data_IF_330856070251
#
_entry.id   IF_330856070251
#
_cell.length_a   1.000
_cell.length_b   1.000
_cell.length_c   1.000
_cell.angle_alpha   90.00
_cell.angle_beta   90.00
_cell.angle_gamma   90.00
#
_symmetry.space_group_name_H-M   'P 1'
#
loop_
_entity.id
_entity.type
_entity.pdbx_description
1 polymer ?
#
# COMPACT_ATOMS: atom_id res chain seq x y z
N UNK A 1 -18.92 9.27 6.54
CA UNK A 1 -17.70 10.19 5.90
C UNK A 1 -16.85 8.53 5.65
N UNK A 2 -16.20 9.05 4.51
CA UNK A 2 -15.39 7.80 4.01
C UNK A 2 -14.27 8.27 4.52
N UNK A 3 -13.18 6.98 5.29
CA UNK A 3 -12.32 6.98 6.03
C UNK A 3 -10.62 6.08 5.85
N UNK A 4 -9.96 6.56 4.89
CA UNK A 4 -8.90 5.58 4.12
C UNK A 4 -7.86 5.60 5.07
N UNK A 5 -6.79 4.45 5.70
CA UNK A 5 -5.66 4.99 5.82
C UNK A 5 -4.84 3.87 4.74
N UNK A 6 -3.86 4.64 4.87
CA UNK A 6 -2.74 4.35 3.58
C UNK A 6 -1.71 4.25 4.27
N UNK A 7 -1.20 2.58 3.61
CA UNK A 7 -0.01 2.26 4.04
C UNK A 7 0.94 2.65 3.00
N UNK A 8 2.60 2.75 3.16
CA UNK A 8 3.31 3.18 2.42
C UNK A 8 3.66 2.95 1.25
N UNK A 9 2.82 1.44 1.00
CA UNK A 9 3.26 0.72 0.11
C UNK A 9 2.57 1.42 -1.29
N UNK A 10 1.08 1.76 -0.73
CA UNK A 10 0.36 2.65 -1.30
C UNK A 10 0.30 4.25 -1.99
N UNK A 11 1.34 4.55 -0.85
CA UNK A 11 1.61 6.34 -1.08
C UNK A 11 3.20 6.21 -1.82
N UNK A 12 3.71 5.11 -2.13
CA UNK A 12 4.83 5.29 -2.66
C UNK A 12 4.16 5.04 -4.26
N UNK A 13 3.16 4.21 -4.63
CA UNK A 13 2.64 3.81 -5.64
C UNK A 13 2.10 5.34 -6.20
N UNK A 14 1.09 6.37 -5.33
CA UNK A 14 0.62 7.20 -5.59
C UNK A 14 1.42 8.36 -6.50
N UNK A 15 2.57 8.54 -6.05
CA UNK A 15 3.61 9.42 -6.49
C UNK A 15 4.47 9.29 -7.22
N UNK A 16 4.50 7.58 -7.70
CA UNK A 16 5.45 7.08 -8.26
C UNK A 16 5.39 7.31 -9.79
N UNK A 17 6.43 7.79 -10.84
CA UNK A 17 6.32 8.01 -12.20
C UNK A 17 6.22 6.93 -13.55
N UNK A 18 5.22 6.87 -14.17
CA UNK A 18 5.00 5.96 -15.03
C UNK A 18 5.72 4.42 -15.15
N UNK A 19 7.00 4.52 -15.12
CA UNK A 19 7.73 4.01 -15.89
C UNK A 19 8.30 2.88 -14.38
N UNK A 20 7.61 3.37 -13.16
CA UNK A 20 7.67 2.11 -12.20
C UNK A 20 6.50 0.73 -12.28
N UNK A 21 6.03 1.36 -13.53
CA UNK A 21 4.65 -0.37 -13.36
C UNK A 21 5.08 -0.86 -14.47
N UNK A 22 4.56 -1.65 -14.39
CA UNK A 22 5.13 -3.47 -15.18
C UNK A 22 4.46 -2.98 -16.80
N UNK A 23 2.90 -2.58 -16.54
CA UNK A 23 2.09 -2.40 -17.85
C UNK A 23 1.44 -1.16 -18.02
N UNK A 24 1.36 -0.11 -18.86
CA UNK A 24 0.04 0.77 -19.02
C UNK A 24 -1.35 0.70 -18.21
N UNK A 25 -1.71 -0.46 -18.60
CA UNK A 25 -3.10 -0.80 -17.95
C UNK A 25 -2.75 -0.65 -16.72
N UNK A 26 -1.80 -1.51 -15.62
CA UNK A 26 -1.69 -0.73 -14.29
C UNK A 26 -1.56 0.47 -14.05
N UNK A 27 -0.43 1.26 -14.72
CA UNK A 27 -0.72 2.80 -14.43
C UNK A 27 -1.47 3.44 -14.47
N UNK A 28 -2.73 3.15 -15.63
CA UNK A 28 -4.14 4.03 -15.93
C UNK A 28 -5.10 3.59 -14.95
N UNK A 29 -4.93 2.27 -14.50
CA UNK A 29 -5.98 1.79 -13.25
C UNK A 29 -5.40 2.80 -11.78
N UNK A 30 -4.36 2.69 -11.37
CA UNK A 30 -3.92 3.58 -10.68
C UNK A 30 -4.21 5.04 -10.67
N UNK A 31 -3.90 5.69 -11.84
CA UNK A 31 -4.62 6.95 -11.97
C UNK A 31 -5.55 7.12 -11.58
N UNK A 32 -7.03 6.29 -12.24
CA UNK A 32 -8.10 6.15 -11.84
C UNK A 32 -8.54 6.16 -10.48
N UNK A 33 -7.91 5.68 -9.92
CA UNK A 33 -8.25 5.19 -8.27
C UNK A 33 -7.75 6.37 -7.38
N UNK A 34 -6.39 7.13 -8.16
CA UNK A 34 -6.06 8.49 -6.79
C UNK A 34 -7.04 8.84 -7.58
N UNK A 35 -7.28 9.69 -8.78
CA UNK A 35 -8.63 10.66 -9.25
C UNK A 35 -9.85 10.69 -8.94
N UNK A 36 -10.15 9.54 -8.80
CA UNK A 36 -11.54 8.77 -7.74
C UNK A 36 -11.33 9.27 -5.98
N UNK A 37 -9.99 8.96 -5.63
CA UNK A 37 -10.20 8.96 -4.04
C UNK A 37 -10.01 10.76 -3.81
N UNK A 38 -9.35 10.92 -4.34
CA UNK A 38 -8.91 12.52 -4.58
C UNK A 38 -9.94 13.66 -4.51
N UNK A 39 -11.22 13.14 -5.91
CA UNK A 39 -12.11 14.13 -5.57
C UNK A 39 -12.90 13.57 -5.11
N UNK A 40 -13.35 12.28 -3.95
CA UNK A 40 -13.68 12.39 -2.39
C UNK A 40 -13.38 13.25 -1.53
N UNK A 41 -11.62 13.25 -1.30
CA UNK A 41 -11.22 14.08 -0.42
C UNK A 41 -11.51 15.78 -0.54
N UNK A 42 -11.64 15.74 -1.75
CA UNK A 42 -11.86 17.65 -2.58
C UNK A 42 -12.91 18.09 -2.31
N UNK A 43 -14.33 16.84 -2.62
CA UNK A 43 -15.97 17.09 -1.79
C UNK A 43 -15.91 17.29 -0.84
N UNK A 44 -14.77 16.73 0.20
CA UNK A 44 -15.30 16.74 1.71
C UNK A 44 -15.89 15.20 1.98
N UNK A 45 -15.99 14.38 1.48
CA UNK A 45 -16.59 13.08 1.44
C UNK A 45 -15.42 12.26 2.07
N UNK A 46 -14.43 12.61 1.83
CA UNK A 46 -13.57 11.66 2.59
C UNK A 46 -12.05 12.09 3.55
N UNK A 47 -11.55 11.40 4.44
CA UNK A 47 -10.37 11.98 5.41
C UNK A 47 -9.62 10.77 4.71
N UNK A 48 -8.07 11.08 4.23
CA UNK A 48 -6.94 10.36 4.34
C UNK A 48 -6.06 10.69 5.50
N UNK A 49 -6.09 9.88 6.17
CA UNK A 49 -5.17 8.86 7.20
C UNK A 49 -3.95 8.22 6.75
N UNK A 50 -2.77 8.81 7.19
CA UNK A 50 -1.61 8.25 6.86
C UNK A 50 -0.49 8.09 8.23
N UNK A 51 -0.40 7.00 8.95
CA UNK A 51 0.82 6.60 9.63
C UNK A 51 1.72 7.24 9.72
N UNK A 52 2.88 8.11 10.65
CA UNK A 52 3.95 9.40 10.64
C UNK A 52 4.89 8.79 10.22
N UNK A 53 5.18 6.90 10.91
CA UNK A 53 5.92 6.28 10.37
C UNK A 53 6.18 5.66 8.78
N UNK A 54 5.01 5.65 8.45
CA UNK A 54 4.60 5.43 7.04
C UNK A 54 4.75 6.57 5.96
N UNK A 55 5.21 7.91 6.50
CA UNK A 55 5.60 9.10 5.76
C UNK A 55 7.33 9.12 5.68
N UNK A 56 7.83 8.37 6.88
CA UNK A 56 9.44 8.30 6.70
C UNK A 56 9.49 7.35 5.99
N UNK A 57 9.17 6.20 5.59
CA UNK A 57 9.45 4.96 4.51
C UNK A 57 9.30 5.60 3.36
N UNK A 58 8.05 6.04 2.72
CA UNK A 58 8.06 6.73 2.11
C UNK A 58 9.04 7.64 1.32
N UNK A 59 9.74 8.66 2.12
CA UNK A 59 10.76 8.93 2.11
C UNK A 59 11.80 8.15 1.92
N UNK A 60 12.06 7.30 2.04
CA UNK A 60 13.47 6.27 2.63
C UNK A 60 13.25 5.41 1.06
N UNK A 61 12.67 5.47 0.30
CA UNK A 61 11.54 4.99 -0.86
C UNK A 61 12.68 5.45 -1.99
N UNK A 62 11.78 6.83 -2.14
CA UNK A 62 12.60 7.97 -2.97
C UNK A 62 13.79 7.87 -2.83
N UNK A 63 13.94 8.54 -1.43
CA UNK A 63 15.65 8.44 -1.07
C UNK A 63 16.54 7.49 -1.39
N UNK A 64 16.10 6.08 -1.33
CA UNK A 64 16.87 4.81 -2.30
C UNK A 64 16.44 4.80 -3.54
N UNK A 65 15.90 4.92 -4.05
CA UNK A 65 15.55 5.44 -5.73
C UNK A 65 16.58 6.52 -6.40
N UNK A 66 16.79 7.58 -5.72
CA UNK A 66 17.78 8.49 -6.42
C UNK A 66 18.78 8.57 -5.64
N UNK A 67 18.85 8.73 -4.37
CA UNK A 67 20.29 9.20 -3.39
C UNK A 67 21.12 7.52 -3.46
N UNK A 68 20.65 6.75 -3.19
CA UNK A 68 21.57 5.47 -3.60
C UNK A 68 21.67 4.68 -4.64
N UNK A 69 20.65 4.48 -5.35
CA UNK A 69 20.58 4.10 -7.09
C UNK A 69 21.02 4.99 -8.11
N UNK A 70 20.71 5.94 -7.91
CA UNK A 70 20.59 7.21 -8.96
C UNK A 70 19.79 6.96 -10.15
N UNK A 71 18.60 6.76 -9.62
CA UNK A 71 17.74 6.18 -10.71
C UNK A 71 16.51 6.43 -10.10
N UNK A 72 15.52 6.46 -11.19
CA UNK A 72 14.03 7.04 -11.14
C UNK A 72 13.54 7.10 -12.12
N UNK A 73 13.97 5.50 -13.31
CA UNK A 73 13.16 5.07 -13.61
C UNK A 73 13.22 5.45 -15.18
N UNK A 74 14.48 5.68 -15.59
CA UNK A 74 15.14 6.65 -16.89
C UNK A 74 14.47 8.02 -17.81
N UNK A 75 14.39 8.45 -16.65
CA UNK A 75 14.88 9.98 -17.08
C UNK A 75 16.06 10.31 -17.03
N UNK A 76 15.55 11.24 -18.55
CA UNK A 76 17.40 12.04 -18.47
C UNK A 76 17.64 12.74 -17.83
N UNK A 77 16.71 13.30 -16.80
CA UNK A 77 16.91 14.37 -15.49
C UNK A 77 16.11 13.43 -14.03
N UNK A 78 17.08 12.74 -14.02
CA UNK A 78 16.74 11.89 -12.30
C UNK A 78 16.84 12.61 -10.89
N UNK A 79 16.98 14.14 -11.32
CA UNK A 79 16.79 14.66 -10.08
C UNK A 79 15.42 14.94 -10.22
N UNK A 80 15.39 15.70 -10.92
CA UNK A 80 13.74 16.50 -11.10
C UNK A 80 12.63 15.54 -10.97
N UNK A 81 12.56 14.60 -11.18
CA UNK A 81 11.64 13.34 -11.12
C UNK A 81 11.69 13.07 -9.78
N UNK A 82 13.17 13.20 -8.67
CA UNK A 82 12.69 12.55 -7.42
C UNK A 82 12.40 13.85 -7.11
N UNK A 83 13.00 14.87 -7.48
CA UNK A 83 11.93 16.43 -6.31
C UNK A 83 10.36 16.18 -6.94
N UNK A 84 10.17 15.85 -7.79
CA UNK A 84 8.82 16.09 -8.05
C UNK A 84 8.21 14.94 -7.68
N UNK A 85 8.36 13.89 -7.55
CA UNK A 85 7.66 12.60 -6.32
C UNK A 85 7.45 13.05 -5.16
N UNK A 86 8.74 13.69 -4.45
CA UNK A 86 9.26 13.86 -2.88
C UNK A 86 8.79 15.36 -2.56
N UNK A 87 8.58 16.62 -3.27
CA UNK A 87 8.39 17.58 -2.72
C UNK A 87 6.28 17.50 -2.86
N UNK A 88 5.65 16.88 -3.70
CA UNK A 88 4.55 17.06 -4.27
C UNK A 88 3.69 15.88 -2.86
N UNK A 89 4.87 14.74 -2.47
CA UNK A 89 3.85 13.96 -1.28
C UNK A 89 4.81 14.96 0.16
N UNK A 90 5.53 15.48 -0.20
CA UNK A 90 5.88 16.24 1.42
C UNK A 90 4.62 17.36 1.36
N UNK A 91 4.39 18.11 0.44
CA UNK A 91 3.67 19.48 0.53
C UNK A 91 1.91 18.68 0.59
N UNK A 92 1.61 17.29 0.12
CA UNK A 92 0.49 16.79 0.92
C UNK A 92 0.02 16.10 2.30
N UNK A 93 1.30 16.04 2.68
CA UNK A 93 1.42 16.01 4.32
C UNK A 93 1.74 17.19 4.95
N UNK A 94 2.39 18.06 4.52
CA UNK A 94 2.68 19.04 5.03
C UNK A 94 1.73 20.08 5.40
N UNK A 95 1.03 20.57 4.72
CA UNK A 95 0.16 20.82 4.89
C UNK A 95 -1.52 20.95 5.54
N UNK A 96 -1.48 19.31 5.75
CA UNK A 96 -2.42 18.79 6.36
C UNK A 96 -3.92 19.19 5.32
N UNK A 97 -3.66 19.27 4.45
CA UNK A 97 -4.76 19.72 3.46
C UNK A 97 -5.49 18.15 2.57
N UNK A 98 -4.29 17.39 2.23
CA UNK A 98 -4.40 16.08 1.53
C UNK A 98 -4.45 14.63 2.68
N UNK A 99 -2.92 14.52 3.40
CA UNK A 99 -2.77 13.56 4.11
C UNK A 99 -3.08 14.28 5.65
N UNK A 100 -3.75 13.36 6.45
CA UNK A 100 -3.84 13.96 7.47
C UNK A 100 -2.83 12.76 8.56
N UNK A 101 -1.82 12.91 9.09
CA UNK A 101 -0.49 12.68 9.74
C UNK A 101 -1.24 11.83 11.06
N UNK A 102 -1.02 10.27 11.02
CA UNK A 102 -1.54 9.72 12.34
C UNK A 102 -0.58 9.17 13.38
N UNK A 103 -0.69 9.85 13.90
CA UNK A 103 0.55 10.05 15.11
C UNK A 103 0.61 8.45 16.32
N UNK A 104 1.59 7.62 16.49
CA UNK A 104 1.56 6.32 17.00
C UNK A 104 0.85 6.65 18.96
N UNK A 105 0.00 6.06 19.56
CA UNK A 105 -0.23 6.22 20.21
C UNK A 105 -0.25 4.43 21.22
N UNK A 106 -0.61 5.07 22.53
CA UNK A 106 -0.43 4.07 23.36
C UNK A 106 -1.63 2.54 23.41
N UNK A 107 -2.97 2.85 22.74
CA UNK A 107 -3.82 1.52 21.84
C UNK A 107 -3.46 0.94 20.60
N UNK A 108 -2.69 1.66 20.40
CA UNK A 108 -1.84 1.29 18.81
C UNK A 108 -1.35 -0.29 19.52
N UNK A 109 -0.25 -0.15 20.49
CA UNK A 109 0.40 -1.16 21.22
C UNK A 109 -0.60 -2.39 21.56
N UNK A 110 -1.67 -1.40 22.04
CA UNK A 110 -3.18 -2.75 22.73
C UNK A 110 -3.69 -3.08 21.94
N UNK A 111 -3.89 -2.84 20.71
CA UNK A 111 -4.05 -3.20 20.01
C UNK A 111 -3.47 -4.26 18.70
N UNK A 112 -2.51 -4.33 19.00
CA UNK A 112 -1.37 -5.30 18.26
C UNK A 112 -1.35 -6.81 18.91
N UNK A 113 -1.55 -6.76 20.15
CA UNK A 113 -2.11 -8.41 20.49
C UNK A 113 -3.11 -8.92 19.80
N UNK A 114 -4.34 -8.65 19.02
CA UNK A 114 -4.73 -9.29 18.58
C UNK A 114 -4.70 -9.20 16.96
N UNK A 115 -4.14 -8.48 16.43
CA UNK A 115 -3.47 -8.18 15.39
C UNK A 115 -2.41 -9.37 15.18
N UNK A 116 -1.54 -9.70 16.02
CA UNK A 116 -0.81 -10.40 15.90
C UNK A 116 -1.11 -11.78 16.95
N UNK A 117 -2.23 -12.11 17.22
CA UNK A 117 -3.41 -13.08 17.21
C UNK A 117 -3.43 -14.10 15.74
N UNK A 118 -4.51 -13.32 15.21
CA UNK A 118 -5.19 -13.21 13.78
C UNK A 118 -3.47 -13.98 13.01
N UNK A 119 -2.79 -13.28 12.52
CA UNK A 119 -1.84 -13.22 12.23
C UNK A 119 -1.09 -14.42 12.52
N UNK A 120 -0.62 -14.31 13.38
CA UNK A 120 0.29 -16.08 13.83
C UNK A 120 -1.03 -17.49 13.52
N UNK A 121 -2.35 -17.20 13.68
CA UNK A 121 -3.10 -18.33 13.90
C UNK A 121 -3.86 -18.23 11.82
N UNK A 122 -4.06 -17.21 11.62
CA UNK A 122 -3.93 -17.63 9.92
C UNK A 122 -3.40 -18.54 9.27
N UNK A 123 -3.10 -18.94 8.72
CA UNK A 123 -2.20 -20.27 8.09
C UNK A 123 -2.09 -19.70 6.64
N UNK A 124 -0.67 -20.06 6.54
CA UNK A 124 0.07 -19.39 5.21
C UNK A 124 -0.24 -20.13 3.91
N UNK A 125 -1.83 -20.32 3.51
CA UNK A 125 -2.84 -20.76 2.91
C UNK A 125 -2.63 -19.77 1.50
N UNK A 126 -1.47 -19.34 1.17
CA UNK A 126 -1.82 -19.36 -0.55
C UNK A 126 -1.15 -20.13 -1.39
N UNK A 127 -2.18 -21.43 -1.32
CA UNK A 127 -2.16 -22.74 -2.13
C UNK A 127 -1.40 -22.81 -3.39
N UNK A 128 -0.02 -23.77 -3.43
CA UNK A 128 0.31 -24.58 -4.46
C UNK A 128 -0.84 -24.97 -5.62
N UNK A 129 -1.67 -24.74 -6.05
CA UNK A 129 -2.60 -25.01 -7.18
C UNK A 129 -2.35 -24.46 -8.20
N UNK A 130 -1.87 -24.78 -9.28
CA UNK A 130 -1.54 -24.51 -10.11
C UNK A 130 -2.67 -25.43 -11.00
N UNK A 131 -3.51 -24.85 -11.45
CA UNK A 131 -4.67 -25.33 -12.46
C UNK A 131 -4.85 -24.49 -13.54
N UNK A 132 -4.36 -24.69 -14.54
CA UNK A 132 -4.99 -25.20 -15.75
C UNK A 132 -3.95 -26.17 -16.52
N UNK A 133 -4.13 -27.32 -17.07
CA UNK A 133 -3.78 -27.95 -18.28
C UNK A 133 -4.00 -27.20 -19.52
N UNK A 134 -2.98 -26.65 -20.52
CA UNK A 134 -2.62 -26.39 -21.87
C UNK A 134 -1.81 -25.61 -22.37
N UNK A 135 -0.87 -26.51 -23.32
CA UNK A 135 -0.96 -25.16 -24.34
C UNK A 135 0.62 -24.14 -24.01
N UNK A 136 1.81 -25.00 -24.15
CA UNK A 136 3.20 -24.27 -25.07
C UNK A 136 3.37 -22.80 -25.58
N UNK A 137 4.13 -21.70 -25.25
CA UNK A 137 4.83 -21.35 -25.79
C UNK A 137 5.87 -20.52 -24.96
N UNK A 138 7.00 -20.76 -25.81
CA UNK A 138 8.47 -20.24 -25.54
C UNK A 138 9.16 -19.06 -25.52
N UNK A 139 10.20 -18.59 -25.12
CA UNK A 139 11.30 -17.94 -25.01
C UNK A 139 10.81 -15.88 -24.77
N UNK A 140 11.03 -15.61 -23.97
CA UNK A 140 12.31 -14.50 -23.75
C UNK A 140 12.42 -14.91 -21.73
N UNK A 141 13.33 -15.48 -21.03
CA UNK A 141 13.07 -15.43 -19.68
C UNK A 141 14.81 -15.80 -19.58
N UNK A 142 15.74 -15.84 -20.39
CA UNK A 142 16.67 -16.44 -20.54
C UNK A 142 18.06 -15.80 -19.49
N UNK A 143 17.56 -14.16 -19.53
CA UNK A 143 18.88 -13.53 -19.26
C UNK A 143 18.99 -12.60 -17.96
N UNK A 144 18.48 -13.12 -17.10
CA UNK A 144 18.48 -12.51 -15.38
C UNK A 144 18.64 -13.67 -14.33
N UNK A 145 18.26 -15.01 -15.25
CA UNK A 145 18.72 -16.38 -13.84
C UNK A 145 20.42 -16.79 -13.77
N UNK A 146 20.62 -16.30 -12.57
CA UNK A 146 21.82 -16.94 -12.00
C UNK A 146 21.99 -16.64 -10.45
N UNK A 147 21.71 -17.11 -9.69
CA UNK A 147 21.63 -16.82 -8.65
C UNK A 147 20.19 -16.10 -7.57
N UNK A 148 19.22 -16.27 -7.32
CA UNK A 148 18.89 -17.89 -6.70
C UNK A 148 17.91 -18.77 -6.56
N UNK A 149 18.69 -19.87 -6.35
CA UNK A 149 17.21 -21.19 -6.79
C UNK A 149 16.90 -21.30 -5.46
N UNK A 150 15.58 -20.64 -5.39
CA UNK A 150 14.80 -21.07 -4.10
C UNK A 150 13.62 -20.17 -4.38
N UNK A 151 12.74 -20.65 -5.29
CA UNK A 151 11.28 -20.12 -5.23
C UNK A 151 10.36 -20.98 -5.06
N UNK A 152 10.49 -20.46 -3.51
CA UNK A 152 9.27 -20.63 -2.57
C UNK A 152 8.84 -20.09 -2.58
N UNK A 153 7.31 -19.47 -2.86
CA UNK A 153 6.64 -18.68 -2.47
C UNK A 153 6.37 -18.17 -0.63
N UNK A 154 7.11 -16.85 -0.87
CA UNK A 154 7.76 -16.27 0.49
C UNK A 154 6.88 -15.94 1.93
N UNK A 155 6.88 -17.48 2.38
CA UNK A 155 6.47 -17.02 4.27
C UNK A 155 6.60 -15.94 4.39
N UNK A 156 6.08 -15.03 4.05
CA UNK A 156 6.55 -13.54 4.54
C UNK A 156 4.91 -12.52 5.82
N UNK A 157 5.44 -13.36 7.03
CA UNK A 157 4.46 -12.59 7.98
C UNK A 157 4.98 -11.25 7.94
N UNK A 158 3.67 -10.58 8.80
CA UNK A 158 3.87 -8.98 8.89
C UNK A 158 4.89 -8.50 9.73
N UNK A 159 5.55 -7.34 9.43
CA UNK A 159 6.58 -6.49 10.60
C UNK A 159 5.79 -6.23 11.22
N UNK A 160 6.40 -5.61 12.42
CA UNK A 160 5.33 -4.71 13.17
C UNK A 160 5.07 -3.90 13.02
N UNK A 161 5.68 -3.15 11.76
CA UNK A 161 4.90 -1.55 11.52
C UNK A 161 3.55 -2.21 10.67
N UNK A 162 3.73 -3.29 10.17
CA UNK A 162 2.18 -3.61 9.30
C UNK A 162 1.52 -4.01 10.52
N UNK A 163 1.92 -4.96 11.70
CA UNK A 163 0.62 -4.92 12.59
C UNK A 163 -0.13 -3.70 13.20
N UNK A 164 1.00 -2.86 13.21
CA UNK A 164 0.64 -1.08 13.92
C UNK A 164 -0.15 -0.38 12.98
N UNK A 165 -0.30 -0.54 11.87
CA UNK A 165 -1.17 -0.49 10.78
C UNK A 165 -2.37 -0.46 10.54
N UNK A 166 -2.65 -1.62 10.91
CA UNK A 166 -3.89 -2.65 10.97
C UNK A 166 -4.25 -2.53 12.67
N UNK A 167 -3.82 -2.33 13.31
CA UNK A 167 -3.86 -1.73 15.14
C UNK A 167 -4.53 -0.41 14.93
N UNK A 168 -3.78 0.88 14.13
CA UNK A 168 -4.11 2.31 14.11
C UNK A 168 -5.80 1.94 13.41
N UNK A 169 -5.90 1.30 12.66
CA UNK A 169 -7.26 1.24 11.77
C UNK A 169 -8.24 0.91 12.89
N UNK A 170 -7.83 -0.29 13.74
CA UNK A 170 -8.86 -0.74 14.80
C UNK A 170 -9.45 0.51 15.62
N UNK A 171 -8.49 1.37 16.13
CA UNK A 171 -8.60 2.30 16.92
C UNK A 171 -9.53 3.85 16.43
N UNK A 172 -8.92 3.90 14.99
CA UNK A 172 -9.78 4.92 14.10
C UNK A 172 -10.99 4.43 13.77
N UNK A 173 -11.19 3.48 13.91
CA UNK A 173 -12.57 2.77 13.71
C UNK A 173 -13.30 2.50 14.83
N UNK A 174 -13.15 2.80 16.33
CA UNK A 174 -13.03 3.22 17.44
C UNK A 174 -13.65 4.58 17.80
N UNK A 175 -12.87 5.40 17.53
CA UNK A 175 -13.12 6.80 17.52
C UNK A 175 -14.17 7.58 16.86
N UNK A 176 -14.30 7.29 15.55
CA UNK A 176 -15.36 7.22 14.68
C UNK A 176 -16.20 6.86 14.44
N UNK A 177 -16.65 5.49 15.25
CA UNK A 177 -17.74 4.64 14.55
C UNK A 177 -18.26 4.83 13.36
N UNK A 178 -17.12 4.69 12.25
CA UNK A 178 -17.17 4.54 11.15
C UNK A 178 -16.47 3.58 10.54
N UNK A 179 -16.71 3.16 8.93
CA UNK A 179 -15.78 2.13 8.68
C UNK A 179 -13.97 2.66 8.06
N UNK A 180 -13.28 2.14 8.77
CA UNK A 180 -11.63 2.60 8.14
C UNK A 180 -11.76 1.58 7.24
N UNK A 181 -11.21 2.24 5.77
CA UNK A 181 -10.46 1.44 4.74
C UNK A 181 -9.07 1.18 4.50
N UNK A 182 -8.74 -0.16 5.02
CA UNK A 182 -7.15 0.19 4.37
C UNK A 182 -6.46 -0.26 3.52
N UNK A 183 -6.07 1.01 3.04
CA UNK A 183 -5.19 1.15 1.47
C UNK A 183 -3.68 0.41 1.49
N UNK A 184 -3.85 -1.03 0.89
CA UNK A 184 -2.47 -1.50 0.44
C UNK A 184 -2.18 -1.92 -0.57
N UNK A 185 -0.90 -2.37 -0.67
CA UNK A 185 -0.54 -3.41 -2.18
C UNK A 185 0.43 -4.70 -1.19
N UNK A 186 0.05 -4.70 0.16
CA UNK A 186 0.49 -5.72 0.90
C UNK A 186 -0.43 -6.80 1.14
N UNK A 187 -0.81 -8.32 -0.16
CA UNK A 187 -1.26 -9.20 0.31
C UNK A 187 -1.68 -9.79 1.80
N UNK A 188 -0.24 -10.35 2.12
CA UNK A 188 -1.01 -10.54 3.79
C UNK A 188 -1.60 -9.55 4.55
N UNK A 189 -0.96 -8.18 4.49
CA UNK A 189 -1.88 -7.27 5.31
C UNK A 189 -3.39 -7.38 5.02
N UNK A 190 -3.62 -6.96 3.77
CA UNK A 190 -5.24 -7.20 3.19
C UNK A 190 -5.91 -8.24 3.59
N UNK A 191 -5.53 -9.77 3.67
CA UNK A 191 -5.83 -10.63 3.85
C UNK A 191 -6.40 -10.69 5.29
N UNK A 192 -4.65 -10.47 6.28
CA UNK A 192 -5.11 -10.33 7.98
C UNK A 192 -5.87 -9.60 8.48
N UNK A 193 -6.32 -8.18 7.86
CA UNK A 193 -7.42 -7.23 7.87
C UNK A 193 -8.50 -7.72 7.28
N UNK A 194 -9.13 -8.58 6.82
CA UNK A 194 -10.27 -9.10 6.23
C UNK A 194 -10.98 -10.19 7.67
N UNK A 195 -9.77 -10.98 8.74
CA UNK A 195 -10.05 -11.94 9.29
C UNK A 195 -11.28 -11.51 10.69
N UNK A 196 -11.19 -10.35 10.53
CA UNK A 196 -12.49 -9.57 11.68
C UNK A 196 -12.38 -8.34 11.27
N UNK A 197 -14.08 -8.04 12.20
CA UNK A 197 -14.78 -6.83 11.60
C UNK A 197 -14.57 -5.75 12.35
N UNK A 198 -13.75 -6.12 13.59
CA UNK A 198 -13.22 -4.77 13.97
C UNK A 198 -12.19 -4.41 13.41
N UNK A 199 -11.05 -5.24 12.54
CA UNK A 199 -10.44 -4.56 11.85
C UNK A 199 -10.76 -3.50 10.96
N UNK A 200 -9.67 -2.48 9.95
CA UNK A 200 -10.22 -1.87 9.10
C UNK A 200 -10.26 -2.70 7.69
N UNK A 201 -11.03 -2.51 6.93
CA UNK A 201 -11.98 -3.22 6.03
C UNK A 201 -11.07 -2.92 4.85
N UNK A 202 -10.27 -4.05 4.00
CA UNK A 202 -9.37 -4.19 3.33
C UNK A 202 -9.54 -3.48 1.93
N UNK A 203 -8.98 -2.46 1.02
CA UNK A 203 -8.39 -2.15 0.08
C UNK A 203 -7.21 -2.27 -0.90
N UNK A 204 -7.25 -3.78 -1.46
CA UNK A 204 -6.04 -4.34 -2.14
C UNK A 204 -5.74 -3.67 -3.37
N UNK A 205 -4.91 -2.60 -3.56
CA UNK A 205 -4.80 -1.50 -4.45
C UNK A 205 -4.64 -2.03 -5.64
N UNK A 206 -3.91 -2.95 -5.99
CA UNK A 206 -3.42 -3.68 -7.22
C UNK A 206 -4.74 -4.63 -7.52
N UNK A 207 -5.58 -4.80 -6.98
CA UNK A 207 -6.78 -5.47 -7.60
C UNK A 207 -7.98 -4.85 -7.76
N UNK A 208 -7.78 -3.63 -6.76
CA UNK A 208 -9.22 -2.92 -7.27
C UNK A 208 -9.91 -2.17 -8.10
N UNK A 209 -10.60 -2.54 -8.36
CA UNK A 209 -11.45 -1.19 -9.43
C UNK A 209 -12.04 -0.13 -9.40
N UNK A 210 -12.02 0.68 -9.91
CA UNK A 210 -12.91 2.92 -9.35
C UNK A 210 -14.43 2.18 -9.27
N UNK A 211 -15.65 1.22 -9.26
CA UNK A 211 -16.42 0.63 -9.19
C UNK A 211 -16.67 -0.03 -7.41
N UNK A 212 -15.22 -0.35 -6.97
CA UNK A 212 -15.04 -0.73 -6.14
C UNK A 212 -14.80 -0.09 -4.48
N UNK A 213 -14.82 0.99 -5.25
CA UNK A 213 -14.21 2.00 -3.92
C UNK A 213 -15.86 2.24 -3.73
N UNK A 214 -15.49 2.73 -2.19
CA UNK A 214 -16.85 3.41 -1.23
C UNK A 214 -17.27 4.47 -1.66
N UNK A 215 -18.81 4.39 -1.96
CA UNK A 215 -19.63 5.74 -1.92
C UNK A 215 -19.83 6.13 -0.87
N UNK A 216 -19.47 7.38 -1.13
CA UNK A 216 -20.54 8.43 0.29
C UNK A 216 -21.64 8.79 0.37
#
# INVERSE_FOLDING_TARGET
MINYLFDSSVAIEWYAPKSTFRTQSEFYKSCALRAKIAFQKEEGKAILFIPSFCIAEVRNIFGKWYLRHKNIFNSKNPKAHYETCFNKFIAHVHDRKFFYSYDLNRYHNLNTTEVIEVEHTTDTEFDASGLTPGTNNTIIEAEFKKKDSHDSISKHHLTSFDILIIAMGMELKRMKGEEIYLVTNDKRMALISSKKSEFPKPLYWSDLNVPDLPTA
#
